data_IF_700021452464
#
_entry.id   IF_700021452464
#
_cell.length_a   1.000
_cell.length_b   1.000
_cell.length_c   1.000
_cell.angle_alpha   90.00
_cell.angle_beta   90.00
_cell.angle_gamma   90.00
#
_symmetry.space_group_name_H-M   'P 1'
#
loop_
_entity.id
_entity.type
_entity.pdbx_description
1 polymer ?
#
# COMPACT_ATOMS: atom_id res chain seq x y z
N UNK A 1 -20.52 21.59 -3.20
CA UNK A 1 -21.80 20.44 -3.60
C UNK A 1 -22.14 20.23 -4.39
N UNK A 2 -23.22 20.95 -4.91
CA UNK A 2 -24.21 20.75 -6.50
C UNK A 2 -22.89 21.19 -7.38
N UNK A 3 -22.05 22.07 -7.53
CA UNK A 3 -21.43 21.70 -8.86
C UNK A 3 -20.63 20.73 -9.12
N UNK A 4 -20.28 20.16 -8.02
CA UNK A 4 -19.27 18.71 -7.87
C UNK A 4 -19.96 17.49 -8.11
N UNK A 5 -21.31 17.34 -8.01
CA UNK A 5 -21.89 16.34 -7.93
C UNK A 5 -22.16 16.40 -9.72
N UNK A 6 -22.27 17.99 -10.04
CA UNK A 6 -22.70 17.54 -11.96
C UNK A 6 -21.51 17.48 -12.28
N UNK A 7 -20.55 17.40 -11.93
CA UNK A 7 -19.21 17.40 -12.67
C UNK A 7 -18.97 15.64 -12.90
N UNK A 8 -18.38 15.25 -11.71
CA UNK A 8 -18.48 13.80 -11.46
C UNK A 8 -19.78 12.97 -12.43
N UNK A 9 -20.69 13.77 -12.41
CA UNK A 9 -22.02 13.25 -13.06
C UNK A 9 -21.53 13.10 -14.54
N UNK A 10 -20.95 14.50 -15.00
CA UNK A 10 -21.30 14.65 -16.67
C UNK A 10 -19.53 14.06 -16.79
N UNK A 11 -18.42 13.74 -15.83
CA UNK A 11 -17.47 12.79 -16.46
C UNK A 11 -17.41 11.34 -16.24
N UNK A 12 -17.96 10.69 -15.44
CA UNK A 12 -18.35 9.56 -15.25
C UNK A 12 -19.80 8.79 -15.90
N UNK A 13 -20.35 9.81 -16.70
CA UNK A 13 -21.80 9.51 -17.19
C UNK A 13 -22.58 8.65 -16.10
N UNK A 14 -22.89 9.31 -14.79
CA UNK A 14 -23.45 9.10 -14.17
C UNK A 14 -24.58 9.66 -13.60
N UNK A 15 -26.21 9.33 -13.34
CA UNK A 15 -27.59 10.02 -12.86
C UNK A 15 -26.80 10.65 -11.71
N UNK A 16 -27.33 12.05 -11.52
CA UNK A 16 -27.33 12.69 -10.04
C UNK A 16 -27.09 12.08 -9.09
N UNK A 17 -28.03 11.19 -8.70
CA UNK A 17 -28.40 10.57 -7.32
C UNK A 17 -26.95 9.05 -7.26
N UNK A 18 -26.41 8.40 -8.50
CA UNK A 18 -25.46 8.10 -8.46
C UNK A 18 -24.25 8.70 -7.77
N UNK A 19 -23.97 9.60 -8.50
CA UNK A 19 -23.07 10.91 -8.41
C UNK A 19 -22.87 11.54 -6.65
N UNK A 20 -23.89 12.00 -6.38
CA UNK A 20 -24.25 11.97 -4.90
C UNK A 20 -23.64 10.49 -3.90
N UNK A 21 -24.01 9.84 -4.47
CA UNK A 21 -23.91 8.49 -3.77
C UNK A 21 -22.40 7.76 -3.39
N UNK A 22 -21.55 8.43 -4.38
CA UNK A 22 -20.29 8.13 -4.71
C UNK A 22 -19.55 9.20 -4.12
N UNK A 23 -20.01 10.61 -3.86
CA UNK A 23 -19.47 11.51 -3.25
C UNK A 23 -19.49 11.15 -2.24
N UNK A 24 -20.55 10.34 -1.41
CA UNK A 24 -20.68 10.34 0.03
C UNK A 24 -20.55 8.78 0.65
N UNK A 25 -19.59 8.42 -0.03
CA UNK A 25 -19.23 6.65 0.03
C UNK A 25 -17.90 6.80 1.19
N UNK A 26 -17.96 6.68 2.27
CA UNK A 26 -16.99 6.75 3.16
C UNK A 26 -16.36 4.91 4.01
N UNK A 27 -16.88 4.20 2.84
CA UNK A 27 -16.91 3.00 3.60
C UNK A 27 -18.45 2.35 3.84
N UNK A 28 -19.10 2.95 3.79
CA UNK A 28 -20.68 2.50 4.30
C UNK A 28 -21.87 2.82 3.03
N UNK A 29 -21.84 1.25 2.00
CA UNK A 29 -22.75 1.64 1.03
C UNK A 29 -24.70 1.92 1.14
N UNK A 30 -24.92 1.69 2.81
CA UNK A 30 -26.43 1.91 3.14
C UNK A 30 -26.23 3.15 3.70
N UNK A 31 -25.44 4.49 3.94
CA UNK A 31 -25.48 5.11 4.56
C UNK A 31 -25.41 6.01 3.26
N UNK A 32 -24.35 5.92 2.41
CA UNK A 32 -23.97 6.62 1.02
C UNK A 32 -25.57 6.48 0.25
N UNK A 33 -25.89 5.42 0.09
CA UNK A 33 -27.12 5.39 -0.47
C UNK A 33 -28.58 6.51 -0.05
N UNK A 34 -28.55 6.40 1.73
CA UNK A 34 -29.26 6.97 2.35
C UNK A 34 -29.58 8.33 2.45
N UNK A 35 -27.76 9.01 2.00
CA UNK A 35 -27.64 10.59 2.03
C UNK A 35 -27.85 10.69 0.08
N UNK A 36 -28.10 9.48 -0.90
CA UNK A 36 -27.84 10.14 -2.01
C UNK A 36 -29.88 9.74 -2.07
N UNK A 37 -30.52 10.33 -1.45
CA UNK A 37 -32.25 10.01 -1.62
C UNK A 37 -32.35 8.23 -2.22
N UNK A 38 -31.70 7.45 -1.69
CA UNK A 38 -32.21 5.92 -2.24
C UNK A 38 -33.46 5.25 -0.99
N UNK A 39 -34.43 4.91 -0.89
CA UNK A 39 -34.94 3.99 -0.63
C UNK A 39 -35.12 3.44 0.31
N UNK A 40 -34.42 2.23 -0.79
CA UNK A 40 -34.25 0.76 0.05
C UNK A 40 -32.83 0.78 0.02
N UNK A 41 -32.41 1.54 0.97
CA UNK A 41 -30.93 1.98 1.11
C UNK A 41 -29.22 0.83 0.95
N UNK A 42 -30.47 0.06 1.98
CA UNK A 42 -29.46 -1.50 1.98
C UNK A 42 -29.25 -2.65 1.03
N UNK A 43 -30.28 -2.23 0.03
CA UNK A 43 -30.05 -3.32 -1.22
C UNK A 43 -29.64 -2.27 -1.98
N UNK A 44 -30.17 -1.19 -2.15
CA UNK A 44 -29.49 -0.16 -3.42
C UNK A 44 -27.86 0.08 -3.15
N UNK A 45 -27.50 0.41 -2.04
CA UNK A 45 -26.30 0.73 -1.69
C UNK A 45 -25.20 -0.34 -2.24
N UNK A 46 -25.59 -2.01 -1.90
CA UNK A 46 -25.09 -2.94 -2.07
C UNK A 46 -24.69 -3.11 -4.09
N UNK A 47 -26.38 -2.46 -4.72
CA UNK A 47 -26.26 -3.22 -6.31
C UNK A 47 -25.54 -1.94 -6.85
N UNK A 48 -25.59 -0.91 -6.15
CA UNK A 48 -24.35 0.41 -6.60
C UNK A 48 -23.28 0.11 -6.73
N UNK A 49 -22.80 -0.55 -5.86
CA UNK A 49 -21.14 -1.00 -5.87
C UNK A 49 -21.27 -2.10 -6.92
N UNK A 50 -21.90 -2.70 -7.42
CA UNK A 50 -22.11 -3.83 -8.46
C UNK A 50 -21.88 -2.95 -9.68
N UNK A 51 -22.45 -2.10 -9.88
CA UNK A 51 -22.18 -0.89 -11.19
C UNK A 51 -21.29 -0.81 -11.60
N UNK A 52 -20.46 -0.94 -12.55
CA UNK A 52 -19.77 -0.55 -13.75
C UNK A 52 -19.08 0.87 -13.69
N UNK A 53 -19.80 1.85 -13.60
CA UNK A 53 -19.49 3.24 -13.94
C UNK A 53 -19.63 3.76 -12.34
N UNK A 54 -20.04 2.56 -11.30
CA UNK A 54 -19.99 3.82 -9.74
C UNK A 54 -18.97 3.17 -9.24
N UNK A 55 -18.32 1.43 -9.84
CA UNK A 55 -16.98 0.75 -9.26
C UNK A 55 -15.80 2.13 -10.03
N UNK A 56 -15.88 2.31 -11.23
CA UNK A 56 -15.18 3.79 -12.22
C UNK A 56 -14.68 4.96 -11.26
N UNK A 57 -15.93 5.37 -10.79
CA UNK A 57 -16.30 6.86 -10.41
C UNK A 57 -15.50 6.55 -8.67
N UNK A 58 -15.87 5.42 -8.15
CA UNK A 58 -15.05 5.35 -6.90
C UNK A 58 -13.66 4.89 -6.69
N UNK A 59 -13.19 4.49 -7.52
CA UNK A 59 -11.81 4.15 -8.01
C UNK A 59 -11.10 5.39 -8.64
N UNK A 60 -11.61 6.02 -9.42
CA UNK A 60 -10.73 7.48 -9.55
C UNK A 60 -10.99 8.69 -8.58
N UNK A 61 -12.02 8.10 -7.34
CA UNK A 61 -11.71 9.18 -6.37
C UNK A 61 -10.92 8.67 -5.44
N UNK A 62 -10.67 7.08 -5.38
CA UNK A 62 -10.12 6.73 -4.19
C UNK A 62 -8.61 7.18 -4.88
N UNK A 63 -8.16 7.18 -6.19
CA UNK A 63 -6.92 7.21 -6.70
C UNK A 63 -6.19 8.81 -6.56
N UNK A 64 -7.34 9.90 -6.68
CA UNK A 64 -7.54 11.46 -6.77
C UNK A 64 -7.41 11.66 -5.44
N UNK A 65 -8.35 11.27 -4.25
CA UNK A 65 -8.60 11.42 -3.00
C UNK A 65 -7.41 10.54 -2.66
N UNK A 66 -6.16 10.39 -2.73
CA UNK A 66 -4.75 9.82 -2.13
C UNK A 66 -5.03 10.62 -0.71
N UNK A 67 -5.52 9.73 0.20
CA UNK A 67 -5.04 10.01 1.73
C UNK A 67 -4.43 11.07 2.41
N UNK A 68 -4.37 11.99 2.00
CA UNK A 68 -2.95 12.46 2.23
C UNK A 68 -2.97 13.91 3.28
N UNK A 69 -4.66 14.55 3.40
CA UNK A 69 -4.45 15.31 4.63
C UNK A 69 -4.06 14.40 5.88
N UNK A 70 -4.67 13.35 6.31
CA UNK A 70 -4.33 12.73 7.65
C UNK A 70 -3.18 11.93 7.17
N UNK A 71 -3.17 11.23 6.05
CA UNK A 71 -1.70 10.26 6.92
C UNK A 71 -0.56 11.08 6.23
N UNK A 72 0.72 10.76 7.46
CA UNK A 72 1.66 11.50 7.17
C UNK A 72 2.61 10.49 5.93
N UNK A 73 3.43 11.16 5.49
CA UNK A 73 4.09 10.37 4.26
C UNK A 73 5.73 10.14 5.12
N UNK A 74 5.86 9.29 4.44
CA UNK A 74 7.21 8.29 4.71
C UNK A 74 8.28 9.88 5.04
N UNK A 75 8.57 10.93 4.63
CA UNK A 75 9.14 11.82 4.63
C UNK A 75 8.47 13.02 5.37
N UNK A 76 7.36 13.36 5.62
CA UNK A 76 6.76 14.14 6.63
C UNK A 76 7.30 13.64 8.14
N UNK A 77 7.30 12.07 8.24
CA UNK A 77 7.37 11.48 9.71
C UNK A 77 9.23 11.88 9.74
N UNK A 78 9.78 11.91 8.93
CA UNK A 78 11.12 11.73 9.13
C UNK A 78 11.74 13.47 9.55
N UNK A 79 11.01 14.17 8.99
CA UNK A 79 10.96 15.90 9.66
C UNK A 79 10.62 15.26 10.96
N UNK A 80 9.56 14.97 11.23
CA UNK A 80 8.75 15.22 12.75
C UNK A 80 9.77 14.08 13.72
N UNK A 81 10.11 13.12 13.40
CA UNK A 81 11.22 12.81 14.20
C UNK A 81 12.30 12.88 14.56
N UNK A 82 12.78 13.70 13.10
CA UNK A 82 13.89 15.20 13.34
C UNK A 82 14.30 15.83 14.18
N UNK A 83 12.96 16.59 14.14
CA UNK A 83 13.02 17.72 15.16
C UNK A 83 12.61 17.32 16.58
N UNK A 84 11.78 16.35 16.93
CA UNK A 84 11.59 15.70 18.23
C UNK A 84 12.63 15.64 18.41
N UNK A 85 13.65 14.62 18.31
CA UNK A 85 15.24 14.29 18.50
C UNK A 85 16.16 15.72 18.79
N UNK A 86 16.08 16.23 17.93
CA UNK A 86 16.52 17.79 18.31
C UNK A 86 16.37 18.88 19.38
N UNK A 87 14.77 18.82 19.22
CA UNK A 87 14.05 19.59 20.56
C UNK A 87 14.74 19.06 21.83
N UNK A 88 15.74 20.07 22.47
CA UNK A 88 15.87 20.04 23.97
C UNK A 88 14.92 20.40 25.11
N UNK A 89 13.79 21.15 24.75
CA UNK A 89 12.40 21.05 25.69
C UNK A 89 11.68 19.65 26.09
N UNK A 90 11.98 19.19 25.18
CA UNK A 90 10.77 17.90 25.12
C UNK A 90 11.67 16.62 26.14
N UNK A 91 11.03 16.04 26.92
CA UNK A 91 11.48 15.31 28.19
C UNK A 91 12.76 13.89 27.16
N UNK A 92 13.81 13.75 27.78
CA UNK A 92 15.01 13.31 26.93
C UNK A 92 13.86 11.52 26.64
N UNK A 93 13.31 11.10 26.92
CA UNK A 93 13.04 9.68 26.68
C UNK A 93 12.12 9.74 25.02
N UNK A 94 11.23 11.02 25.15
CA UNK A 94 10.84 10.78 23.95
C UNK A 94 11.53 11.58 22.92
N UNK A 95 12.39 11.95 23.00
CA UNK A 95 13.67 12.26 21.92
C UNK A 95 15.00 10.98 21.67
N UNK A 96 15.00 10.23 22.74
CA UNK A 96 15.30 8.72 22.22
C UNK A 96 14.65 7.68 21.75
N UNK A 97 13.05 8.29 21.97
CA UNK A 97 12.13 7.13 20.93
C UNK A 97 12.33 7.51 19.42
N UNK A 98 12.63 8.81 19.19
CA UNK A 98 12.24 9.57 18.01
C UNK A 98 13.73 8.97 17.37
N UNK A 99 14.90 9.38 18.07
CA UNK A 99 16.10 8.53 17.50
C UNK A 99 16.00 6.90 17.53
N UNK A 100 15.59 6.57 18.25
CA UNK A 100 15.40 5.01 18.11
C UNK A 100 14.80 4.19 16.54
N UNK A 101 13.45 5.49 16.46
CA UNK A 101 12.56 5.50 14.72
C UNK A 101 13.70 5.94 13.68
N UNK A 102 14.21 6.84 13.82
CA UNK A 102 15.00 6.92 12.81
C UNK A 102 16.06 5.82 12.47
N UNK A 103 17.16 5.50 13.55
CA UNK A 103 17.77 4.62 13.50
C UNK A 103 17.31 3.12 12.83
N UNK A 104 15.88 2.76 13.34
CA UNK A 104 15.15 1.85 12.64
C UNK A 104 15.05 1.52 11.05
N UNK A 105 14.57 2.96 10.83
CA UNK A 105 14.79 3.33 9.44
C UNK A 105 15.82 3.45 8.20
N UNK A 106 16.67 3.61 9.40
CA UNK A 106 18.04 3.21 7.87
C UNK A 106 18.26 1.84 8.58
N UNK A 107 17.92 1.13 9.06
CA UNK A 107 18.01 -0.46 9.38
C UNK A 107 19.50 -0.78 10.41
N UNK A 108 19.73 0.49 11.30
CA UNK A 108 21.51 0.50 12.17
C UNK A 108 21.36 -0.35 12.63
N UNK A 109 19.93 -1.32 13.47
CA UNK A 109 19.74 -2.32 14.83
C UNK A 109 19.93 -3.73 13.90
N UNK A 110 19.74 -4.20 12.61
CA UNK A 110 19.58 -5.37 11.88
C UNK A 110 21.07 -5.65 11.50
N UNK A 111 21.25 -6.59 12.40
CA UNK A 111 22.61 -7.51 12.40
C UNK A 111 22.54 -8.53 10.90
N UNK A 112 23.70 -8.02 10.83
CA UNK A 112 23.85 -8.87 9.54
C UNK A 112 24.24 -10.84 9.79
N UNK A 113 22.96 -11.72 9.51
CA UNK A 113 22.94 -12.80 9.60
C UNK A 113 23.97 -13.47 8.65
N UNK A 114 25.21 -14.20 8.78
CA UNK A 114 25.61 -15.06 7.79
C UNK A 114 24.85 -16.78 7.77
N UNK A 115 24.36 -16.87 6.89
CA UNK A 115 24.05 -18.40 6.99
C UNK A 115 25.02 -18.89 6.12
N UNK A 116 25.61 -20.01 6.56
CA UNK A 116 26.39 -21.27 6.72
C UNK A 116 25.80 -22.08 6.37
N UNK A 117 25.83 -22.36 4.26
CA UNK A 117 25.21 -23.39 3.95
C UNK A 117 26.41 -24.20 3.95
N UNK A 118 25.74 -25.46 4.26
CA UNK A 118 27.00 -26.66 3.65
C UNK A 118 26.38 -27.54 2.45
N UNK A 119 26.77 -27.33 1.52
CA UNK A 119 26.10 -27.67 0.04
C UNK A 119 27.75 -28.73 -0.61
N UNK A 120 27.65 -29.68 -0.09
CA UNK A 120 27.88 -30.73 -0.87
C UNK A 120 28.08 -30.69 -2.32
N UNK A 121 29.11 -30.65 -2.78
CA UNK A 121 29.48 -31.08 -4.31
C UNK A 121 29.35 -29.60 -5.21
N UNK A 122 29.09 -28.55 -4.56
CA UNK A 122 28.28 -27.53 -5.15
C UNK A 122 29.06 -27.55 -6.74
N UNK A 123 30.34 -27.79 -7.48
CA UNK A 123 30.91 -27.99 -8.55
C UNK A 123 29.77 -28.97 -9.49
N UNK A 124 29.06 -29.89 -9.22
CA UNK A 124 28.51 -31.02 -9.52
C UNK A 124 27.17 -30.86 -9.93
N UNK A 125 26.45 -29.31 -9.19
CA UNK A 125 25.16 -28.94 -8.90
C UNK A 125 25.07 -28.02 -10.66
N UNK A 126 23.55 -28.42 -11.27
CA UNK A 126 23.58 -27.70 -12.71
C UNK A 126 22.80 -26.20 -11.84
N UNK A 127 22.94 -24.93 -12.58
CA UNK A 127 22.20 -23.90 -12.26
C UNK A 127 20.90 -23.80 -11.27
N UNK A 128 20.06 -24.72 -12.10
CA UNK A 128 18.84 -24.94 -11.51
C UNK A 128 18.65 -25.52 -10.36
N UNK A 129 19.50 -26.81 -9.77
CA UNK A 129 19.65 -27.42 -8.52
C UNK A 129 19.84 -26.38 -8.03
N UNK A 130 21.06 -25.91 -7.93
CA UNK A 130 21.29 -24.34 -6.97
C UNK A 130 19.95 -23.74 -6.91
N UNK A 131 19.19 -23.37 -7.68
CA UNK A 131 18.36 -22.72 -7.47
C UNK A 131 17.47 -23.01 -6.58
N UNK A 132 17.01 -24.67 -6.77
CA UNK A 132 16.01 -24.51 -6.01
C UNK A 132 16.58 -25.30 -4.40
N UNK A 133 17.37 -25.38 -4.28
CA UNK A 133 18.60 -25.80 -3.07
C UNK A 133 18.46 -24.09 -2.38
N UNK A 134 18.68 -23.43 -2.95
CA UNK A 134 18.71 -21.98 -2.19
C UNK A 134 17.23 -21.39 -1.82
N UNK A 135 16.13 -22.10 -2.77
CA UNK A 135 14.60 -21.32 -2.45
C UNK A 135 14.11 -21.67 -1.20
N UNK A 136 14.73 -22.68 -0.37
CA UNK A 136 14.04 -22.47 1.15
C UNK A 136 14.91 -21.36 2.04
N UNK A 137 16.10 -20.72 1.44
CA UNK A 137 16.46 -19.81 2.27
C UNK A 137 15.81 -18.42 2.01
N UNK A 138 15.11 -18.19 0.54
CA UNK A 138 14.96 -17.14 -0.46
C UNK A 138 13.29 -17.19 0.68
N UNK A 139 12.41 -17.80 0.85
CA UNK A 139 11.41 -18.03 1.54
C UNK A 139 11.38 -17.92 3.16
N UNK A 140 12.99 -17.43 3.57
CA UNK A 140 12.78 -17.43 5.19
C UNK A 140 13.38 -16.29 5.17
N UNK A 141 14.27 -15.44 4.08
CA UNK A 141 14.44 -13.70 3.48
C UNK A 141 13.14 -13.23 3.61
N UNK A 142 11.87 -14.06 2.84
CA UNK A 142 10.85 -13.17 2.43
C UNK A 142 9.97 -13.40 3.75
N UNK A 143 10.26 -14.27 4.85
CA UNK A 143 9.18 -14.69 5.91
C UNK A 143 9.50 -13.19 7.07
N UNK A 144 10.99 -12.97 6.72
CA UNK A 144 11.64 -11.83 7.66
C UNK A 144 11.13 -10.71 7.33
N UNK A 145 10.16 -10.28 6.35
CA UNK A 145 9.91 -9.58 5.92
C UNK A 145 10.74 -8.53 5.21
N UNK A 146 11.48 -9.07 4.55
CA UNK A 146 13.11 -7.98 3.29
C UNK A 146 12.44 -8.41 2.11
N UNK A 147 11.60 -7.74 1.35
CA UNK A 147 11.36 -8.20 -0.41
C UNK A 147 12.54 -7.88 -0.78
N UNK A 148 12.71 -8.78 -1.68
CA UNK A 148 13.88 -9.57 -2.19
C UNK A 148 13.31 -9.10 -3.87
N UNK A 149 13.43 -8.52 -4.89
CA UNK A 149 12.58 -8.61 -6.00
C UNK A 149 13.50 -9.97 -6.60
N UNK A 150 12.62 -10.35 -7.26
CA UNK A 150 13.02 -11.72 -7.95
C UNK A 150 13.66 -11.36 -8.96
N UNK A 151 14.97 -11.47 -9.43
CA UNK A 151 15.20 -11.63 -10.77
C UNK A 151 14.78 -12.32 -11.73
N UNK A 152 13.45 -11.94 -12.50
CA UNK A 152 13.16 -12.53 -13.78
C UNK A 152 13.76 -13.08 -14.70
N UNK A 153 14.23 -13.84 -14.73
CA UNK A 153 14.78 -14.79 -15.57
C UNK A 153 14.23 -14.84 -16.73
N UNK A 154 13.96 -13.62 -17.33
CA UNK A 154 13.67 -13.93 -19.07
C UNK A 154 14.30 -14.77 -19.75
N UNK A 155 14.41 -15.89 -20.05
CA UNK A 155 14.74 -16.68 -20.80
C UNK A 155 14.29 -15.96 -22.40
N UNK A 156 15.41 -14.92 -23.18
CA UNK A 156 15.33 -14.97 -24.08
C UNK A 156 16.58 -15.80 -24.71
N UNK A 157 16.21 -17.10 -25.39
CA UNK A 157 16.69 -18.42 -26.57
C UNK A 157 16.63 -16.97 -27.34
N UNK A 158 17.65 -16.67 -27.88
CA UNK A 158 18.19 -16.22 -29.39
C UNK A 158 19.24 -16.32 -29.73
N UNK A 159 19.76 -17.66 -30.54
CA UNK A 159 20.90 -18.14 -30.90
C UNK A 159 21.70 -17.32 -32.37
N UNK A 160 22.47 -17.23 -32.09
CA UNK A 160 23.97 -17.40 -33.56
C UNK A 160 24.42 -18.06 -33.64
#
# INVERSE_FOLDING_TARGET
MHKEVQAIAKQYDLTYKQALFCISYTGNASEAAQKAGYKQYAVEGCRLLKHAKVKACLEGLTVGESTSDHVLSREQLMVMWSDQAKDTAIPLRDRQTAMQSIARSYGMYIDKQAIALQVEHLDRLTDKELIDRLGPLLAIVQAGGIPIPLLSTDDSDQGD
#
